data_IF_665030214976
#
_entry.id   IF_665030214976
#
_cell.length_a   1.000
_cell.length_b   1.000
_cell.length_c   1.000
_cell.angle_alpha   90.00
_cell.angle_beta   90.00
_cell.angle_gamma   90.00
#
_symmetry.space_group_name_H-M   'P 1'
#
loop_
_entity.id
_entity.type
_entity.pdbx_description
1 polymer ?
#
# COMPACT_ATOMS: atom_id res chain seq x y z
N UNK A 1 -23.83 -1.37 -9.66
CA UNK A 1 -23.29 -2.57 -8.82
C UNK A 1 -21.50 -3.83 -8.77
N UNK A 2 -20.99 -3.15 -9.75
CA UNK A 2 -19.25 -3.38 -9.95
C UNK A 2 -18.79 -2.67 -9.52
N UNK A 3 -18.99 -0.99 -9.10
CA UNK A 3 -18.08 0.13 -8.41
C UNK A 3 -17.88 -0.50 -7.24
N UNK A 4 -18.97 -0.78 -6.35
CA UNK A 4 -18.93 -1.17 -4.72
C UNK A 4 -18.42 -1.82 -4.27
N UNK A 5 -18.84 -3.37 -4.97
CA UNK A 5 -17.99 -4.80 -5.69
C UNK A 5 -15.70 -4.18 -5.64
N UNK A 6 -15.75 -3.69 -6.23
CA UNK A 6 -14.36 -2.80 -6.69
C UNK A 6 -13.92 -2.49 -5.40
N UNK A 7 -14.62 -1.33 -5.09
CA UNK A 7 -14.13 -0.73 -3.42
C UNK A 7 -14.12 -1.40 -2.41
N UNK A 8 -14.68 -2.13 -2.58
CA UNK A 8 -14.76 -3.24 -1.17
C UNK A 8 -13.77 -4.56 -0.97
N UNK A 9 -13.71 -4.99 -2.59
CA UNK A 9 -12.47 -5.47 -2.78
C UNK A 9 -10.49 -5.12 -2.19
N UNK A 10 -10.82 -3.57 -2.63
CA UNK A 10 -9.56 -2.92 -2.50
C UNK A 10 -9.48 -2.87 -0.99
N UNK A 11 -10.47 -2.21 -0.91
CA UNK A 11 -10.20 -1.74 0.76
C UNK A 11 -9.89 -3.19 2.17
N UNK A 12 -10.34 -4.21 1.74
CA UNK A 12 -10.17 -5.87 2.43
C UNK A 12 -8.82 -6.06 1.83
N UNK A 13 -8.45 -5.99 0.79
CA UNK A 13 -7.12 -6.05 0.51
C UNK A 13 -5.81 -5.37 1.11
N UNK A 14 -6.05 -3.87 1.30
CA UNK A 14 -5.47 -2.93 1.74
C UNK A 14 -5.38 -2.86 3.57
N UNK A 15 -6.56 -3.59 3.61
CA UNK A 15 -6.46 -4.07 5.32
C UNK A 15 -5.44 -5.40 5.54
N UNK A 16 -5.92 -6.51 4.76
CA UNK A 16 -4.92 -7.23 4.22
C UNK A 16 -3.28 -7.40 4.91
N UNK A 17 -3.13 -6.38 3.69
CA UNK A 17 -1.71 -5.98 3.43
C UNK A 17 -0.63 -5.07 4.67
N UNK A 18 -1.88 -4.37 5.63
CA UNK A 18 -1.21 -3.47 6.67
C UNK A 18 -0.84 -4.59 7.72
N UNK A 19 -1.88 -5.01 7.68
CA UNK A 19 -2.36 -5.98 8.95
C UNK A 19 -0.79 -6.62 8.48
N UNK A 20 -1.00 -7.63 7.53
CA UNK A 20 0.27 -8.73 7.47
C UNK A 20 1.52 -8.24 7.56
N UNK A 21 1.86 -6.67 6.54
CA UNK A 21 3.26 -6.52 7.22
C UNK A 21 3.54 -5.42 8.27
N UNK A 22 2.82 -4.54 9.15
CA UNK A 22 2.53 -4.92 10.33
C UNK A 22 2.86 -5.69 11.21
N UNK A 23 3.03 -7.14 11.30
CA UNK A 23 3.04 -8.39 11.72
C UNK A 23 4.32 -8.39 11.38
N UNK A 24 5.25 -8.42 10.21
CA UNK A 24 6.18 -8.59 9.61
C UNK A 24 7.32 -7.51 10.21
N UNK A 25 6.80 -6.24 10.49
CA UNK A 25 8.08 -5.20 11.50
C UNK A 25 7.75 -5.25 12.66
N UNK A 26 6.55 -6.32 13.27
CA UNK A 26 6.61 -6.17 14.30
C UNK A 26 7.78 -7.87 14.82
N UNK A 27 7.21 -8.77 14.07
CA UNK A 27 8.46 -9.81 14.72
C UNK A 27 10.02 -9.56 14.09
N UNK A 28 9.92 -8.70 13.21
CA UNK A 28 11.60 -8.51 13.34
C UNK A 28 11.95 -7.58 14.46
N UNK A 29 11.27 -6.51 14.75
CA UNK A 29 11.82 -5.82 16.04
C UNK A 29 11.71 -6.66 17.10
N UNK A 30 11.09 -7.49 17.41
CA UNK A 30 11.01 -8.11 19.04
C UNK A 30 12.00 -9.59 18.72
N UNK A 31 12.53 -9.93 17.71
CA UNK A 31 13.78 -10.77 17.69
C UNK A 31 14.57 -10.15 17.18
N UNK A 32 15.86 -9.59 17.93
CA UNK A 32 16.81 -8.95 17.62
C UNK A 32 17.93 -10.22 16.88
N UNK A 33 18.04 -11.18 17.34
CA UNK A 33 18.74 -12.51 16.64
C UNK A 33 18.12 -12.41 15.00
N UNK A 34 17.00 -11.86 14.53
CA UNK A 34 16.73 -11.81 13.15
C UNK A 34 17.21 -10.21 12.72
N UNK A 35 18.01 -9.67 13.62
CA UNK A 35 18.64 -8.06 12.93
C UNK A 35 19.67 -8.43 11.90
N UNK A 36 19.64 -9.43 10.95
CA UNK A 36 20.64 -9.64 9.87
C UNK A 36 20.19 -8.33 8.89
N UNK A 37 21.44 -8.39 8.29
CA UNK A 37 21.21 -7.45 6.62
C UNK A 37 19.81 -7.64 5.66
N UNK A 38 19.64 -9.26 5.83
CA UNK A 38 18.59 -9.53 4.84
C UNK A 38 17.27 -9.32 5.50
N UNK A 39 17.33 -9.11 6.92
CA UNK A 39 15.63 -8.60 7.24
C UNK A 39 15.40 -7.28 7.60
N UNK A 40 16.96 -6.44 6.90
CA UNK A 40 16.51 -4.87 6.86
C UNK A 40 15.90 -4.80 5.24
N UNK A 41 15.98 -5.46 4.47
CA UNK A 41 15.48 -6.01 2.97
C UNK A 41 14.16 -6.17 3.27
N UNK A 42 13.52 -6.66 4.10
CA UNK A 42 12.49 -7.74 4.61
C UNK A 42 11.44 -6.37 4.86
N UNK A 43 11.82 -5.16 6.15
CA UNK A 43 11.36 -4.20 6.46
C UNK A 43 11.03 -3.60 5.66
N UNK A 44 12.26 -3.25 4.48
CA UNK A 44 11.90 -2.55 3.90
C UNK A 44 10.84 -2.61 2.52
N UNK A 45 10.43 -4.10 2.10
CA UNK A 45 9.59 -4.54 1.46
C UNK A 45 8.54 -4.36 2.12
N UNK A 46 8.07 -4.83 3.33
CA UNK A 46 7.17 -4.22 3.83
C UNK A 46 6.64 -2.88 4.95
N UNK A 47 7.48 -2.32 4.66
CA UNK A 47 7.24 -0.47 4.59
C UNK A 47 6.54 -0.25 3.54
N UNK A 48 7.03 -0.41 1.84
CA UNK A 48 6.62 -0.23 0.71
C UNK A 48 4.90 -1.10 0.65
N UNK A 49 4.92 -2.29 1.23
CA UNK A 49 3.61 -2.68 0.97
C UNK A 49 2.56 -1.59 1.96
N UNK A 50 3.36 -1.73 2.88
CA UNK A 50 2.13 -0.66 3.74
C UNK A 50 1.79 0.95 3.56
N UNK A 51 2.95 1.24 2.75
CA UNK A 51 2.65 2.49 1.93
C UNK A 51 1.73 2.23 0.45
N UNK A 52 1.75 0.85 -0.15
CA UNK A 52 0.64 0.28 -1.15
C UNK A 52 -0.84 0.34 -0.39
N UNK A 53 -1.07 -0.42 0.81
CA UNK A 53 -2.41 -0.34 1.50
C UNK A 53 -2.83 1.07 1.76
N UNK A 54 -2.15 1.91 2.20
CA UNK A 54 -2.19 3.43 2.84
C UNK A 54 -2.30 4.42 1.91
N UNK A 55 -1.88 4.57 0.40
CA UNK A 55 -1.83 5.55 -0.17
C UNK A 55 -2.38 4.66 -1.07
N UNK A 56 -1.94 3.87 -1.95
CA UNK A 56 -2.24 3.59 -3.35
C UNK A 56 -3.88 3.29 -3.76
N UNK A 57 -4.72 2.74 -3.00
CA UNK A 57 -5.77 2.36 -2.67
C UNK A 57 -6.90 3.72 -2.96
N UNK A 58 -6.44 4.35 -1.51
CA UNK A 58 -7.61 5.56 -1.83
C UNK A 58 -6.79 6.40 -2.79
N UNK A 59 -5.86 6.57 -3.66
CA UNK A 59 -5.38 7.11 -4.67
C UNK A 59 -6.23 6.37 -6.17
N UNK A 60 -6.17 4.96 -5.82
CA UNK A 60 -6.88 4.07 -7.60
C UNK A 60 -8.68 4.60 -6.98
N UNK A 61 -9.54 4.65 -6.25
CA UNK A 61 -10.63 5.09 -5.91
C UNK A 61 -10.79 6.21 -6.27
N UNK A 62 -10.07 7.66 -5.64
CA UNK A 62 -10.17 9.16 -5.87
C UNK A 62 -10.13 9.34 -7.32
N UNK A 63 -9.38 8.51 -8.32
CA UNK A 63 -8.89 8.53 -9.53
C UNK A 63 -9.72 7.49 -10.24
N UNK A 64 -10.81 6.84 -9.80
CA UNK A 64 -12.25 6.06 -10.48
C UNK A 64 -12.93 7.08 -10.04
N UNK A 65 -13.09 7.85 -9.08
CA UNK A 65 -14.55 9.16 -9.21
C UNK A 65 -13.98 9.83 -10.11
N UNK A 66 -13.27 10.29 -10.69
CA UNK A 66 -13.12 11.28 -12.01
C UNK A 66 -13.27 12.89 -11.56
N UNK A 67 -12.16 12.84 -10.41
CA UNK A 67 -12.15 14.18 -9.80
C UNK A 67 -11.50 15.00 -11.36
N UNK A 68 -11.65 16.22 -11.20
CA UNK A 68 -11.05 17.58 -12.67
C UNK A 68 -9.63 17.61 -11.92
N UNK A 69 -8.94 16.84 -11.35
CA UNK A 69 -7.38 17.18 -11.45
C UNK A 69 -6.31 17.48 -12.78
N UNK A 70 -5.83 18.72 -11.98
CA UNK A 70 -5.40 18.76 -13.32
C UNK A 70 -4.08 17.30 -14.15
N UNK A 71 -3.92 17.33 -15.30
CA UNK A 71 -3.40 16.93 -16.10
C UNK A 71 -2.09 15.73 -15.02
N UNK A 72 -1.15 16.69 -14.83
CA UNK A 72 0.11 16.35 -13.40
C UNK A 72 0.06 15.54 -12.69
N UNK A 73 -1.21 16.47 -12.06
CA UNK A 73 -1.51 15.51 -10.73
C UNK A 73 -1.88 14.70 -10.78
N UNK A 74 -2.90 14.25 -11.91
CA UNK A 74 -3.52 12.24 -11.87
C UNK A 74 -2.65 11.75 -12.50
N UNK A 75 -1.07 12.18 -13.70
CA UNK A 75 0.23 11.61 -14.06
C UNK A 75 0.54 11.36 -12.35
N UNK A 76 1.13 11.85 -11.34
CA UNK A 76 1.50 12.66 -10.41
C UNK A 76 1.40 10.79 -9.31
N UNK A 77 -0.24 10.61 -9.28
CA UNK A 77 -0.83 9.91 -8.18
C UNK A 77 -0.78 8.48 -9.31
N UNK A 78 -1.11 8.67 -10.44
CA UNK A 78 -1.01 7.13 -11.38
C UNK A 78 0.55 6.19 -11.00
N UNK A 79 1.45 7.61 -11.75
CA UNK A 79 2.70 6.99 -11.52
C UNK A 79 3.46 6.22 -9.74
N UNK A 80 2.99 7.48 -9.18
CA UNK A 80 3.33 6.76 -7.42
C UNK A 80 2.82 5.62 -7.22
N UNK A 81 1.58 5.36 -7.41
CA UNK A 81 0.76 4.17 -7.77
C UNK A 81 1.75 2.86 -8.15
N UNK A 82 2.51 3.15 -9.44
CA UNK A 82 2.52 2.25 -10.16
C UNK A 82 4.12 1.78 -9.85
N UNK A 83 4.77 2.67 -9.07
CA UNK A 83 6.16 2.69 -8.93
C UNK A 83 6.40 1.94 -7.63
N UNK A 84 5.31 1.83 -6.68
CA UNK A 84 5.62 1.62 -5.50
C UNK A 84 4.53 0.43 -5.36
#
# INVERSE_FOLDING_TARGET
MGSSVYIMVELAIAVLAILGNVLVCWAVWINSNLQNVTNFFVVSLAAADIAVGVLAIPFAITISTGFCAACHGCLFFACFVLVL
#
